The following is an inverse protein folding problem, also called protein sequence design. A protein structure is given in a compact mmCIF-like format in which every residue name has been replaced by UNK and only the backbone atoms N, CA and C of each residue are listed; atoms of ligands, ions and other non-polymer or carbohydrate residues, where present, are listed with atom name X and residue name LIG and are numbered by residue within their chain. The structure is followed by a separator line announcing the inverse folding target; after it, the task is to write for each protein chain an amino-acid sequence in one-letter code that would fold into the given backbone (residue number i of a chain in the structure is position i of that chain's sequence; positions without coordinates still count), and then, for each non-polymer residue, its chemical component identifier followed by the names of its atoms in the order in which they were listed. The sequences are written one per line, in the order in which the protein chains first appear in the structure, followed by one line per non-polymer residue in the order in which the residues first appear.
data_IF_342958561218
#
_entry.id   IF_342958561218
#
_cell.length_a   1.000
_cell.length_b   1.000
_cell.length_c   1.000
_cell.angle_alpha   90.00
_cell.angle_beta   90.00
_cell.angle_gamma   90.00
#
_symmetry.space_group_name_H-M   'P 1'
#
loop_
_entity.id
_entity.type
_entity.pdbx_description
1 polymer ?
#
# COMPACT_ATOMS: atom_id res chain seq x y z
N UNK A 1 11.74 -14.25 -30.47
CA UNK A 1 11.31 -13.79 -29.50
C UNK A 1 12.88 -13.62 -28.13
N UNK A 2 12.68 -12.51 -27.09
CA UNK A 2 14.02 -12.70 -26.23
C UNK A 2 12.91 -12.74 -24.54
N UNK A 3 14.63 -12.80 -24.50
CA UNK A 3 14.22 -12.52 -23.20
C UNK A 3 13.88 -11.42 -22.23
N UNK A 4 12.26 -11.08 -21.31
CA UNK A 4 12.73 -9.98 -20.53
C UNK A 4 13.91 -9.61 -19.80
N UNK A 5 14.41 -7.72 -19.27
CA UNK A 5 14.86 -7.82 -18.83
C UNK A 5 14.60 -7.36 -17.35
N UNK A 6 13.11 -8.11 -17.05
CA UNK A 6 12.46 -7.56 -15.82
C UNK A 6 12.34 -8.79 -14.89
N UNK A 7 12.88 -9.97 -15.89
CA UNK A 7 12.79 -11.07 -14.91
C UNK A 7 13.80 -11.17 -13.49
N UNK A 8 12.95 -11.64 -12.59
CA UNK A 8 13.98 -12.13 -11.33
C UNK A 8 13.29 -13.48 -11.12
N UNK A 9 14.18 -14.22 -11.03
CA UNK A 9 14.35 -16.12 -11.02
C UNK A 9 14.77 -16.11 -8.93
N UNK A 10 14.24 -16.43 -8.18
CA UNK A 10 14.42 -16.51 -6.73
C UNK A 10 14.13 -17.84 -6.02
N UNK A 11 14.56 -18.97 -5.26
CA UNK A 11 14.29 -19.67 -4.12
C UNK A 11 13.46 -19.07 -2.82
N UNK A 12 11.92 -19.73 -2.80
CA UNK A 12 11.19 -18.78 -1.94
C UNK A 12 11.66 -19.30 -0.37
N UNK A 13 11.14 -18.53 0.92
CA UNK A 13 11.34 -18.84 1.85
C UNK A 13 10.63 -20.08 2.22
N UNK A 14 10.16 -21.00 1.53
CA UNK A 14 9.88 -22.28 1.34
C UNK A 14 10.25 -23.14 1.24
N UNK A 15 10.88 -24.48 1.02
CA UNK A 15 11.92 -25.62 0.53
C UNK A 15 11.22 -25.95 -0.36
N UNK A 16 11.81 -26.21 -1.28
CA UNK A 16 11.50 -26.92 -3.01
C UNK A 16 10.30 -25.76 -3.28
N UNK A 17 10.46 -24.49 -2.92
CA UNK A 17 9.55 -23.63 -3.48
C UNK A 17 10.42 -22.84 -4.34
N UNK A 18 10.03 -22.80 -5.38
CA UNK A 18 11.04 -21.03 -5.97
C UNK A 18 10.09 -19.90 -7.10
N UNK A 19 10.45 -18.75 -7.20
CA UNK A 19 9.97 -17.72 -7.62
C UNK A 19 10.03 -17.54 -8.91
N UNK A 20 8.85 -17.43 -9.87
CA UNK A 20 9.89 -16.01 -11.13
C UNK A 20 8.81 -14.88 -11.26
N UNK A 21 9.36 -14.02 -10.73
CA UNK A 21 8.58 -12.54 -11.31
C UNK A 21 9.00 -11.70 -12.22
N UNK A 22 8.12 -11.13 -12.95
CA UNK A 22 8.45 -10.02 -13.94
C UNK A 22 8.04 -8.90 -13.37
N UNK A 23 8.75 -8.20 -13.75
CA UNK A 23 8.70 -6.77 -12.54
C UNK A 23 8.20 -5.33 -13.63
N UNK A 24 7.79 -5.88 -14.74
CA UNK A 24 7.11 -5.49 -15.83
C UNK A 24 5.73 -5.37 -16.12
N UNK A 25 5.35 -6.89 -16.07
CA UNK A 25 3.80 -7.53 -16.48
C UNK A 25 3.34 -7.36 -15.09
N UNK A 26 4.51 -7.49 -13.93
CA UNK A 26 3.74 -8.03 -12.66
C UNK A 26 3.25 -9.46 -12.04
N UNK A 27 3.71 -10.24 -13.14
CA UNK A 27 2.78 -11.94 -13.31
C UNK A 27 4.31 -12.66 -12.24
N UNK A 28 3.80 -13.34 -11.81
CA UNK A 28 3.87 -14.16 -10.25
C UNK A 28 4.14 -15.63 -11.12
N UNK A 29 4.81 -16.44 -10.81
CA UNK A 29 5.03 -18.02 -11.14
C UNK A 29 5.47 -18.57 -9.76
N UNK A 30 4.93 -19.22 -9.03
CA UNK A 30 5.30 -20.57 -7.98
C UNK A 30 5.52 -22.04 -8.75
N UNK A 31 7.34 -22.03 -9.01
CA UNK A 31 7.93 -23.45 -9.39
C UNK A 31 7.88 -24.48 -8.61
N UNK A 32 8.14 -25.92 -8.76
CA UNK A 32 8.87 -26.18 -8.08
C UNK A 32 10.09 -26.14 -8.54
N UNK A 33 11.16 -27.75 -8.02
CA UNK A 33 12.60 -27.59 -8.21
C UNK A 33 12.87 -27.98 -9.96
N UNK A 34 11.62 -28.74 -10.92
CA UNK A 34 12.35 -28.74 -11.78
C UNK A 34 11.40 -28.02 -12.30
N UNK A 35 10.63 -26.97 -12.63
CA UNK A 35 9.78 -26.59 -13.51
C UNK A 35 11.02 -24.94 -12.99
N UNK A 36 11.96 -24.80 -12.09
CA UNK A 36 12.85 -23.72 -11.99
C UNK A 36 14.41 -24.11 -12.87
N UNK A 37 14.72 -25.44 -12.86
CA UNK A 37 15.49 -25.43 -13.30
C UNK A 37 15.50 -25.47 -14.75
N UNK A 38 14.24 -25.85 -15.18
CA UNK A 38 13.46 -25.96 -16.81
C UNK A 38 13.36 -24.03 -17.14
N UNK A 39 12.85 -23.65 -16.19
CA UNK A 39 12.68 -22.11 -16.44
C UNK A 39 14.17 -21.48 -17.08
N UNK A 40 15.06 -21.82 -15.94
CA UNK A 40 16.26 -21.17 -16.32
C UNK A 40 16.94 -21.60 -17.38
N UNK A 41 16.93 -22.74 -17.87
CA UNK A 41 17.35 -23.56 -19.35
C UNK A 41 16.52 -22.61 -20.76
N UNK A 42 15.22 -22.52 -20.17
CA UNK A 42 14.70 -21.97 -21.50
C UNK A 42 14.97 -20.32 -21.12
N UNK A 43 15.04 -19.84 -20.88
CA UNK A 43 15.18 -18.37 -20.59
C UNK A 43 17.07 -18.67 -21.40
N UNK A 44 17.96 -19.24 -20.85
CA UNK A 44 19.43 -19.03 -21.50
C UNK A 44 19.37 -19.88 -23.01
N UNK A 45 18.47 -20.23 -23.21
CA UNK A 45 17.95 -20.84 -24.66
C UNK A 45 17.91 -19.57 -25.20
N UNK A 46 16.74 -19.29 -25.11
CA UNK A 46 16.47 -17.83 -25.96
C UNK A 46 17.12 -16.85 -25.51
N UNK A 47 18.10 -16.08 -24.54
CA UNK A 47 19.07 -15.54 -24.68
C UNK A 47 20.33 -16.07 -25.56
N UNK A 48 20.36 -17.43 -26.14
CA UNK A 48 21.00 -17.62 -26.97
C UNK A 48 20.48 -17.30 -28.38
N UNK A 49 19.39 -17.61 -28.40
CA UNK A 49 18.70 -17.15 -29.88
C UNK A 49 18.42 -18.88 -30.10
N UNK A 50 18.66 -19.73 -29.48
CA UNK A 50 18.15 -21.27 -29.77
C UNK A 50 16.77 -21.36 -29.81
N UNK A 51 16.19 -21.80 -31.02
CA UNK A 51 14.82 -22.72 -30.63
C UNK A 51 14.35 -22.67 -29.87
N UNK A 52 13.04 -22.89 -28.90
CA UNK A 52 12.54 -23.61 -28.02
C UNK A 52 11.53 -24.90 -28.42
N UNK A 53 12.45 -25.37 -28.55
CA UNK A 53 12.04 -27.29 -29.02
C UNK A 53 12.35 -27.95 -27.82
N UNK A 54 11.43 -28.82 -27.77
CA UNK A 54 11.24 -30.19 -26.43
C UNK A 54 10.96 -29.52 -25.52
N UNK A 55 10.74 -28.34 -25.32
CA UNK A 55 10.16 -28.18 -23.51
C UNK A 55 9.07 -27.96 -23.28
N UNK A 56 8.66 -28.18 -22.24
CA UNK A 56 6.98 -28.63 -21.85
C UNK A 56 6.33 -27.07 -22.23
N UNK A 57 5.01 -27.60 -23.76
CA UNK A 57 4.39 -26.84 -23.89
C UNK A 57 3.51 -25.29 -22.52
N UNK A 58 3.12 -26.27 -21.89
CA UNK A 58 2.23 -25.48 -20.38
C UNK A 58 3.52 -24.26 -20.14
N UNK A 59 4.56 -24.52 -19.44
CA UNK A 59 5.56 -23.98 -18.90
C UNK A 59 5.83 -22.59 -20.09
N UNK A 60 6.29 -23.15 -21.32
CA UNK A 60 6.49 -22.15 -22.37
C UNK A 60 5.37 -20.74 -22.33
N UNK A 61 3.94 -21.25 -22.88
CA UNK A 61 3.07 -20.69 -22.58
C UNK A 61 2.72 -19.64 -21.60
N UNK A 62 3.24 -20.05 -20.40
CA UNK A 62 2.69 -19.60 -18.84
C UNK A 62 3.89 -18.75 -18.85
N UNK A 63 5.36 -18.49 -19.30
CA UNK A 63 6.12 -17.67 -19.44
C UNK A 63 6.04 -16.81 -20.22
N UNK A 64 5.70 -16.90 -21.45
CA UNK A 64 4.93 -16.12 -22.39
C UNK A 64 3.73 -15.29 -22.28
N UNK A 65 2.70 -15.91 -21.17
CA UNK A 65 1.76 -14.92 -20.66
C UNK A 65 2.00 -14.09 -20.05
N UNK A 66 3.19 -14.63 -18.93
CA UNK A 66 3.51 -13.62 -17.64
C UNK A 66 4.64 -12.79 -18.33
N UNK A 67 4.58 -12.52 -19.69
CA UNK A 67 6.09 -11.58 -19.56
C UNK A 67 7.32 -11.80 -19.62
N UNK A 68 7.87 -13.39 -19.37
CA UNK A 68 9.37 -13.92 -19.20
C UNK A 68 9.79 -13.89 -19.99
N UNK A 69 8.85 -14.14 -21.18
CA UNK A 69 9.44 -14.26 -22.83
C UNK A 69 8.99 -13.42 -23.33
N UNK A 70 8.95 -12.13 -24.59
CA UNK A 70 8.51 -11.06 -25.00
C UNK A 70 9.09 -11.33 -26.77
N UNK A 71 8.25 -10.09 -27.29
CA UNK A 71 8.38 -10.37 -28.79
C UNK A 71 9.92 -9.44 -28.80
N UNK A 72 10.63 -10.27 -29.40
CA UNK A 72 12.03 -8.99 -30.28
C UNK A 72 12.01 -7.82 -30.02
N UNK A 73 10.78 -7.43 -30.93
CA UNK A 73 10.57 -5.90 -31.14
C UNK A 73 10.11 -5.24 -30.51
N UNK A 74 10.05 -5.78 -28.97
CA UNK A 74 9.31 -4.48 -28.13
C UNK A 74 10.85 -4.09 -27.04
N UNK A 75 10.67 -2.85 -27.21
CA UNK A 75 11.31 -1.74 -26.28
C UNK A 75 10.79 -1.50 -25.09
N UNK A 76 11.23 -2.84 -23.92
CA UNK A 76 10.36 -2.33 -22.90
C UNK A 76 10.89 -1.45 -21.83
N UNK A 77 11.99 -1.17 -22.24
CA UNK A 77 12.72 0.48 -21.37
C UNK A 77 11.32 1.49 -22.24
N UNK A 78 10.96 1.50 -23.08
CA UNK A 78 10.31 2.46 -23.99
C UNK A 78 8.58 2.50 -22.94
N UNK A 79 8.39 1.24 -22.85
CA UNK A 79 7.04 1.12 -22.47
C UNK A 79 6.97 1.36 -20.91
N UNK A 80 8.46 1.18 -20.04
CA UNK A 80 8.28 2.00 -18.79
C UNK A 80 8.40 3.26 -19.09
N UNK A 81 9.16 4.06 -19.88
CA UNK A 81 9.20 5.27 -19.88
C UNK A 81 7.83 5.82 -20.62
N UNK A 82 6.89 5.51 -20.61
CA UNK A 82 5.74 5.45 -21.55
C UNK A 82 4.83 5.77 -20.44
N UNK A 83 4.43 4.48 -19.78
CA UNK A 83 3.75 4.25 -18.21
C UNK A 83 3.81 5.29 -17.22
N UNK A 84 5.54 5.77 -17.19
CA UNK A 84 5.73 6.75 -16.30
C UNK A 84 5.04 8.46 -16.58
N UNK A 85 5.57 8.14 -18.04
CA UNK A 85 5.05 10.00 -18.68
C UNK A 85 3.76 9.82 -18.55
N UNK A 86 2.75 8.68 -18.79
CA UNK A 86 0.92 8.60 -18.56
C UNK A 86 0.73 8.96 -17.07
N UNK A 87 1.48 8.27 -16.21
CA UNK A 87 1.16 8.14 -14.60
C UNK A 87 1.35 10.02 -14.07
N UNK A 88 2.14 10.60 -14.65
CA UNK A 88 2.90 11.63 -14.75
C UNK A 88 2.17 12.76 -15.35
N UNK A 89 1.00 12.59 -16.56
CA UNK A 89 0.40 13.49 -17.38
C UNK A 89 -1.16 13.19 -16.85
N UNK A 90 -1.25 11.75 -16.32
CA UNK A 90 -2.49 11.83 -15.39
C UNK A 90 -2.88 13.16 -14.35
N UNK A 91 -3.61 14.00 -14.87
CA UNK A 91 -3.52 15.37 -14.03
C UNK A 91 -4.61 14.84 -13.37
N UNK A 92 -4.23 14.02 -11.85
CA UNK A 92 -5.33 13.11 -10.88
C UNK A 92 -5.32 14.60 -9.46
N UNK A 93 -6.62 15.32 -9.75
CA UNK A 93 -7.05 15.79 -8.62
C UNK A 93 -6.19 16.77 -8.02
N UNK A 94 -6.91 17.26 -6.69
CA UNK A 94 -6.52 18.06 -5.69
C UNK A 94 -5.85 16.61 -4.73
N UNK A 95 -5.24 16.47 -3.78
CA UNK A 95 -5.05 15.96 -2.43
C UNK A 95 -4.33 16.41 -1.39
N UNK A 96 -5.55 16.72 -1.02
CA UNK A 96 -4.88 17.33 0.87
C UNK A 96 -4.77 17.09 1.92
N UNK A 97 -3.52 16.78 2.93
CA UNK A 97 -3.57 16.67 4.52
C UNK A 97 -3.75 17.41 5.31
N UNK A 98 -5.10 17.70 5.84
CA UNK A 98 -5.38 18.78 6.75
C UNK A 98 -5.30 17.76 7.90
N UNK A 99 -4.24 18.78 8.98
CA UNK A 99 -4.26 18.60 10.53
C UNK A 99 -4.81 19.74 11.06
N UNK A 100 -6.15 19.58 11.54
CA UNK A 100 -6.83 20.11 12.30
C UNK A 100 -6.25 21.08 13.85
N UNK A 101 -5.54 19.78 14.38
CA UNK A 101 -5.01 19.79 15.98
C UNK A 101 -3.64 19.11 15.23
N UNK A 102 -2.61 19.64 16.29
CA UNK A 102 -1.03 18.97 16.47
C UNK A 102 -1.22 18.39 17.73
N UNK A 103 -2.31 18.99 18.40
CA UNK A 103 -2.06 18.50 19.96
C UNK A 103 -2.60 17.11 20.25
N UNK A 104 -1.65 15.97 21.16
CA UNK A 104 -1.99 14.75 20.63
C UNK A 104 -1.80 14.55 22.93
N UNK A 105 -2.87 13.25 22.75
CA UNK A 105 -2.21 12.83 24.36
C UNK A 105 -1.56 11.74 24.25
N UNK A 106 -0.86 11.62 23.56
CA UNK A 106 0.00 10.03 22.88
C UNK A 106 1.36 10.84 23.26
N UNK A 107 2.18 9.60 23.46
CA UNK A 107 3.93 10.19 23.23
C UNK A 107 4.69 9.53 22.80
N UNK A 108 4.31 8.70 21.32
CA UNK A 108 4.57 8.01 20.77
C UNK A 108 6.37 8.12 20.52
N UNK A 109 6.51 6.72 20.75
CA UNK A 109 8.57 7.03 20.89
C UNK A 109 9.21 7.55 19.27
N UNK A 110 8.09 6.99 18.17
CA UNK A 110 8.16 7.06 16.88
C UNK A 110 7.58 8.39 16.41
N UNK A 111 6.96 9.13 16.73
CA UNK A 111 6.48 10.25 16.94
C UNK A 111 7.13 11.32 16.40
N UNK A 112 7.57 11.98 15.29
CA UNK A 112 8.67 12.93 14.38
C UNK A 112 8.18 14.45 14.99
N UNK A 113 6.63 14.68 15.60
CA UNK A 113 6.02 15.92 15.65
C UNK A 113 6.26 16.09 17.11
N UNK A 114 6.23 17.74 17.15
CA UNK A 114 5.85 18.49 18.04
C UNK A 114 4.75 18.25 18.46
N UNK A 115 3.81 18.12 19.77
CA UNK A 115 2.94 18.18 20.16
C UNK A 115 2.19 19.72 21.12
N UNK A 116 2.45 20.66 20.21
CA UNK A 116 1.36 21.82 20.63
C UNK A 116 0.45 22.04 20.74
N UNK A 117 0.06 22.70 22.09
CA UNK A 117 -1.65 22.81 21.93
C UNK A 117 -2.39 23.86 20.96
N UNK A 118 -2.24 23.22 19.67
CA UNK A 118 -2.57 23.81 18.80
C UNK A 118 -3.82 23.59 17.67
N UNK A 119 -5.33 24.53 17.31
CA UNK A 119 -6.04 24.30 16.78
C UNK A 119 -6.48 24.73 15.23
N UNK A 120 -6.71 24.48 14.63
CA UNK A 120 -6.79 25.19 13.01
C UNK A 120 -8.17 26.08 13.43
N UNK A 121 -8.54 27.46 13.31
CA UNK A 121 -9.35 28.55 13.36
C UNK A 121 -10.35 28.21 12.43
N UNK A 122 -11.84 29.17 12.36
CA UNK A 122 -12.02 29.50 11.58
C UNK A 122 -11.45 29.93 9.78
N UNK A 123 -10.77 31.38 9.87
CA UNK A 123 -10.29 31.72 9.52
C UNK A 123 -8.99 30.62 8.66
N UNK A 124 -8.58 29.74 9.06
CA UNK A 124 -7.57 29.11 8.14
C UNK A 124 -8.24 27.86 7.42
N UNK A 125 -9.72 27.23 8.13
CA UNK A 125 -10.62 26.82 7.13
C UNK A 125 -11.08 27.22 6.35
N UNK A 126 -11.37 28.20 6.27
CA UNK A 126 -12.18 29.69 5.13
C UNK A 126 -10.95 29.36 4.32
N UNK A 127 -9.82 29.88 4.63
CA UNK A 127 -8.66 29.87 3.48
C UNK A 127 -8.27 28.37 2.83
N UNK A 128 -8.26 27.16 3.35
CA UNK A 128 -8.78 25.86 2.92
C UNK A 128 -9.72 25.88 1.67
N UNK A 129 -11.29 26.20 2.35
CA UNK A 129 -12.30 25.83 1.21
C UNK A 129 -11.68 26.95 -0.09
N UNK A 130 -11.51 28.15 0.57
CA UNK A 130 -10.86 29.17 -1.16
C UNK A 130 -10.14 28.52 -1.79
N UNK A 131 -8.62 28.00 -1.13
CA UNK A 131 -8.05 27.18 -1.97
C UNK A 131 -8.49 25.69 -2.90
N UNK A 132 -9.37 25.07 -2.06
CA UNK A 132 -9.71 24.16 -2.64
C UNK A 132 -10.42 24.72 -4.33
N UNK A 133 -11.30 25.57 -4.06
CA UNK A 133 -12.24 25.49 -4.68
C UNK A 133 -11.77 26.60 -6.11
N UNK A 134 -10.37 27.46 -6.01
CA UNK A 134 -9.47 28.06 -7.09
C UNK A 134 -8.80 27.07 -7.63
N UNK A 135 -8.56 25.78 -7.17
CA UNK A 135 -7.52 25.09 -7.45
C UNK A 135 -8.12 23.50 -8.19
N UNK A 136 -9.63 23.18 -8.21
CA UNK A 136 -10.44 21.94 -8.10
C UNK A 136 -10.94 22.39 -9.47
N UNK A 137 -9.93 21.56 -10.86
CA UNK A 137 -11.14 21.82 -12.52
C UNK A 137 -12.19 21.16 -11.98
N UNK A 138 -13.43 21.35 -13.02
CA UNK A 138 -14.46 20.10 -13.03
C UNK A 138 -13.91 19.14 -13.60
N UNK A 139 -14.19 17.78 -13.06
CA UNK A 139 -14.12 16.50 -13.26
C UNK A 139 -13.22 16.03 -12.35
N UNK A 140 -12.35 16.26 -11.70
CA UNK A 140 -11.12 16.23 -11.21
C UNK A 140 -11.06 15.29 -9.94
N UNK A 141 -11.12 14.54 -9.51
CA UNK A 141 -11.08 14.05 -8.03
C UNK A 141 -10.12 15.32 -7.23
N UNK A 142 -11.05 14.71 -5.45
CA UNK A 142 -10.91 15.46 -4.63
C UNK A 142 -10.50 14.52 -3.41
N UNK A 143 -9.47 14.54 -2.98
CA UNK A 143 -8.65 13.54 -1.73
C UNK A 143 -8.47 14.10 -0.78
N UNK A 144 -9.32 13.89 0.32
CA UNK A 144 -8.84 14.69 1.67
C UNK A 144 -8.25 13.49 2.65
N UNK A 145 -7.14 13.47 2.86
CA UNK A 145 -6.37 13.21 4.61
C UNK A 145 -6.53 13.49 5.79
N UNK A 146 -7.52 13.23 6.76
CA UNK A 146 -7.39 13.59 7.86
C UNK A 146 -6.15 13.43 8.63
N UNK A 147 -5.44 14.80 9.53
CA UNK A 147 -3.59 13.79 9.80
C UNK A 147 -4.24 14.83 11.19
N UNK A 148 -2.95 14.73 11.88
CA UNK A 148 -2.67 15.87 13.19
C UNK A 148 -2.67 14.89 14.30
N UNK A 149 -3.06 15.31 15.56
CA UNK A 149 -2.85 14.64 17.16
C UNK A 149 -4.08 14.34 17.31
N UNK A 150 -4.27 13.50 18.57
CA UNK A 150 -5.73 12.69 18.94
C UNK A 150 -5.95 13.51 20.34
N UNK A 151 -6.83 14.41 20.50
CA UNK A 151 -6.99 15.24 21.56
C UNK A 151 -8.17 15.24 22.02
N UNK A 152 -8.64 14.05 23.15
CA UNK A 152 -9.86 13.75 23.92
C UNK A 152 -10.67 12.86 23.31
N UNK A 153 -10.86 11.85 23.43
CA UNK A 153 -12.34 10.38 23.23
C UNK A 153 -12.81 11.13 24.40
N UNK A 154 -14.49 11.55 24.38
CA UNK A 154 -15.11 10.75 24.25
C UNK A 154 -15.91 10.71 23.28
N UNK A 155 -16.56 9.47 22.56
CA UNK A 155 -16.94 9.68 21.07
C UNK A 155 -18.06 9.97 20.84
N UNK A 156 -18.36 9.90 19.66
CA UNK A 156 -19.08 10.21 18.85
C UNK A 156 -20.00 11.69 19.36
N UNK A 157 -19.46 12.83 18.29
CA UNK A 157 -20.64 12.89 17.23
C UNK A 157 -20.30 14.76 16.84
N UNK A 158 -19.08 14.73 15.31
CA UNK A 158 -19.96 16.20 14.51
C UNK A 158 -18.95 16.78 14.17
N UNK A 159 -17.74 16.53 14.02
CA UNK A 159 -16.70 17.47 13.62
C UNK A 159 -15.86 17.15 12.30
N UNK A 160 -15.10 15.92 11.87
CA UNK A 160 -14.82 15.54 11.34
C UNK A 160 -14.99 15.18 9.48
N UNK A 161 -16.66 15.55 9.85
CA UNK A 161 -17.15 15.13 8.85
C UNK A 161 -17.82 16.35 8.28
N UNK A 162 -17.37 17.36 7.84
CA UNK A 162 -17.99 18.99 7.41
C UNK A 162 -19.59 18.60 7.14
N UNK A 163 -20.68 18.94 7.55
CA UNK A 163 -21.68 18.73 6.89
C UNK A 163 -21.50 19.07 5.26
N UNK A 164 -22.04 17.99 4.41
CA UNK A 164 -21.95 18.34 2.43
C UNK A 164 -22.67 20.10 2.53
N UNK A 165 -22.41 20.91 2.66
CA UNK A 165 -22.13 22.12 2.07
C UNK A 165 -22.09 21.78 0.83
N UNK A 166 -22.83 21.48 -0.13
CA UNK A 166 -23.06 21.37 -1.65
C UNK A 166 -21.90 22.46 -2.01
N UNK A 167 -20.99 21.98 -2.29
CA UNK A 167 -19.92 22.84 -3.65
C UNK A 167 -21.22 23.38 -4.21
N UNK A 168 -21.53 24.65 -4.39
CA UNK A 168 -22.82 24.92 -4.91
C UNK A 168 -22.53 24.89 -6.55
N UNK A 169 -22.96 24.03 -7.53
CA UNK A 169 -22.92 24.06 -8.90
C UNK A 169 -22.02 22.59 -9.09
N UNK A 170 -23.23 21.97 -10.24
CA UNK A 170 -22.90 20.55 -11.16
C UNK A 170 -21.47 20.08 -11.07
N UNK A 171 -20.31 20.10 -10.12
CA UNK A 171 -19.34 19.40 -10.46
C UNK A 171 -19.27 18.05 -9.65
N UNK A 172 -19.46 16.67 -10.12
CA UNK A 172 -19.12 15.98 -9.58
C UNK A 172 -17.65 15.66 -8.82
N UNK A 173 -17.72 15.82 -7.67
CA UNK A 173 -17.11 15.69 -6.54
C UNK A 173 -16.71 14.34 -6.62
N UNK A 174 -16.19 13.24 -6.59
CA UNK A 174 -16.11 11.99 -6.12
C UNK A 174 -15.07 12.07 -5.32
N UNK A 175 -15.63 11.86 -3.49
CA UNK A 175 -15.02 11.88 -2.58
C UNK A 175 -14.50 10.48 -2.59
N UNK A 176 -13.21 10.06 -2.53
CA UNK A 176 -12.86 8.78 -2.05
C UNK A 176 -12.62 9.01 -0.33
N UNK A 177 -13.66 8.58 0.31
CA UNK A 177 -12.82 8.44 1.84
C UNK A 177 -11.92 7.30 1.46
N UNK A 178 -11.01 7.08 2.50
CA UNK A 178 -10.61 5.64 2.86
C UNK A 178 -11.20 5.32 3.13
N UNK A 179 -11.24 3.97 2.83
CA UNK A 179 -12.57 3.01 3.53
C UNK A 179 -11.64 2.15 4.75
N UNK A 180 -10.67 2.72 5.82
CA UNK A 180 -10.06 2.19 6.51
C UNK A 180 -10.71 3.38 8.01
N UNK A 181 -12.37 4.26 7.70
CA UNK A 181 -12.90 4.48 8.40
C UNK A 181 -14.19 3.83 8.44
N UNK A 182 -14.74 2.48 7.67
CA UNK A 182 -15.82 2.02 7.86
C UNK A 182 -15.40 0.61 8.53
N UNK A 183 -15.31 1.24 9.74
CA UNK A 183 -15.25 -0.11 10.69
C UNK A 183 -16.89 -0.54 11.17
N UNK A 184 -17.70 -0.98 10.74
CA UNK A 184 -19.25 -0.71 11.46
C UNK A 184 -19.49 -1.39 12.77
N UNK A 185 -20.22 -1.63 13.31
CA UNK A 185 -19.82 -1.77 15.03
C UNK A 185 -20.17 -3.18 14.66
N UNK A 186 -19.10 -4.03 14.79
CA UNK A 186 -19.83 -5.46 15.08
C UNK A 186 -20.77 -5.68 16.34
N UNK A 187 -21.61 -6.23 16.39
CA UNK A 187 -22.72 -6.22 17.08
C UNK A 187 -21.74 -7.48 18.47
N UNK A 188 -21.35 -7.28 19.58
CA UNK A 188 -21.25 -8.16 20.26
C UNK A 188 -21.86 -9.59 20.67
N UNK A 189 -21.24 -10.67 19.81
CA UNK A 189 -22.11 -11.76 20.26
C UNK A 189 -21.40 -12.01 22.24
N UNK A 190 -23.00 -12.62 22.86
CA UNK A 190 -22.35 -12.85 23.99
C UNK A 190 -21.79 -14.68 23.97
N UNK A 191 -20.28 -14.79 24.51
CA UNK A 191 -19.96 -15.47 24.51
C UNK A 191 -19.32 -15.70 26.37
N UNK A 192 -20.22 -16.16 26.86
CA UNK A 192 -19.34 -16.94 28.43
C UNK A 192 -18.45 -17.27 28.45
N UNK A 193 -17.73 -16.74 29.31
CA UNK A 193 -16.09 -17.44 29.30
C UNK A 193 -15.91 -18.88 29.74
N UNK A 194 -15.07 -19.69 28.74
CA UNK A 194 -14.88 -21.13 29.57
C UNK A 194 -13.44 -21.02 30.73
N UNK A 195 -13.46 -21.69 31.54
CA UNK A 195 -12.40 -21.60 32.34
C UNK A 195 -11.12 -21.72 31.67
N UNK A 196 -10.50 -20.74 32.07
CA UNK A 196 -8.66 -21.21 31.09
C UNK A 196 -8.25 -21.25 32.64
N UNK A 197 -7.49 -22.71 32.48
CA UNK A 197 -6.15 -23.16 33.44
C UNK A 197 -4.96 -22.27 33.30
N UNK A 198 -4.87 -21.94 34.56
CA UNK A 198 -3.32 -21.04 34.40
C UNK A 198 -2.30 -22.39 34.64
N UNK A 199 -1.44 -21.77 33.52
CA UNK A 199 0.17 -22.30 33.38
C UNK A 199 1.07 -21.22 34.66
N UNK A 200 1.92 -22.35 35.40
CA UNK A 200 2.66 -21.32 36.32
C UNK A 200 4.04 -21.11 35.72
N UNK A 201 4.22 -19.37 36.23
CA UNK A 201 4.86 -18.11 35.86
C UNK A 201 6.70 -18.96 36.14
N UNK A 202 7.69 -19.24 35.66
CA UNK A 202 9.33 -18.77 36.15
C UNK A 202 9.50 -18.41 36.81
N UNK A 203 11.13 -18.63 37.89
CA UNK A 203 10.99 -18.30 38.89
C UNK A 203 11.90 -17.12 38.53
N UNK A 204 11.60 -15.53 39.61
CA UNK A 204 12.52 -14.70 38.93
C UNK A 204 14.00 -14.47 39.20
N UNK A 205 15.01 -13.62 38.58
CA UNK A 205 16.22 -13.33 39.17
C UNK A 205 15.68 -12.30 40.22
N UNK A 206 17.33 -12.65 41.29
CA UNK A 206 17.46 -11.56 42.45
C UNK A 206 17.62 -10.13 42.22
N UNK A 207 16.88 -9.04 42.72
CA UNK A 207 17.11 -7.85 42.78
C UNK A 207 18.43 -7.83 43.21
N UNK A 208 19.36 -6.72 42.07
CA UNK A 208 20.47 -6.20 42.56
C UNK A 208 20.45 -4.85 43.20
N UNK A 209 20.41 -4.86 44.82
CA UNK A 209 19.99 -3.66 46.12
C UNK A 209 21.37 -2.40 45.29
N UNK A 210 20.83 -1.44 45.25
CA UNK A 210 21.73 -0.38 44.88
C UNK A 210 21.89 0.19 46.08
N UNK A 211 23.37 0.10 46.18
CA UNK A 211 24.62 1.08 47.24
C UNK A 211 24.61 1.89 46.77
N UNK A 212 24.13 3.47 47.78
CA UNK A 212 25.11 4.49 47.33
C UNK A 212 25.74 4.74 48.54
N UNK A 213 26.45 6.01 47.98
CA UNK A 213 26.69 7.22 48.85
C UNK A 213 25.51 8.27 49.50
#
# INVERSE_FOLDING_TARGET
MKVSEFNLLCPSFVDGVYLAYNTLSGAFLTLDAADFELTALILEAVAAGDPITGFEPRLVVALRRGGFLVNAAVDERAEVRRRYREGRARTRGVSLTIAPTLSCNFACTYCFQEHPKRHMGEAEIDRIVRHVEANLEPETALSITWFGGADGLPGDQGALDPPPRALRGDRRVVLALDDHQRLAPRRRADRRPGRARRLPLPPGHPRRAARGP
#
